data_IF_501086378095
#
_entry.id   IF_501086378095
#
_cell.length_a   1.000
_cell.length_b   1.000
_cell.length_c   1.000
_cell.angle_alpha   90.00
_cell.angle_beta   90.00
_cell.angle_gamma   90.00
#
_symmetry.space_group_name_H-M   'P 1'
#
loop_
_entity.id
_entity.type
_entity.pdbx_description
1 polymer ?
#
# COMPACT_ATOMS: atom_id res chain seq x y z
N UNK A 1 20.14 10.32 0.43
CA UNK A 1 19.88 8.99 0.08
C UNK A 1 18.37 8.43 0.81
N UNK A 2 17.50 8.42 -0.10
CA UNK A 2 15.82 7.78 0.14
C UNK A 2 15.99 6.52 1.13
N UNK A 3 15.45 5.98 1.65
CA UNK A 3 16.03 4.86 2.40
C UNK A 3 14.34 4.56 2.79
N UNK A 4 13.80 5.77 2.92
CA UNK A 4 12.22 5.15 2.91
C UNK A 4 11.59 4.77 1.95
N UNK A 5 10.39 3.81 2.04
CA UNK A 5 9.08 4.57 1.35
C UNK A 5 8.30 3.70 1.82
N UNK A 6 6.58 3.94 0.93
CA UNK A 6 5.23 3.14 1.45
C UNK A 6 4.92 2.55 -0.49
N UNK A 7 4.77 1.66 0.06
CA UNK A 7 4.40 0.78 -1.46
C UNK A 7 2.78 0.21 -1.39
N UNK A 8 2.58 0.49 -2.57
CA UNK A 8 1.17 0.38 -2.57
C UNK A 8 1.04 -0.93 -3.58
N UNK A 9 0.19 -1.53 -3.02
CA UNK A 9 0.06 -3.34 -4.39
C UNK A 9 -1.41 -3.08 -4.29
N UNK A 10 -1.62 -2.84 -6.20
CA UNK A 10 -2.81 -2.60 -6.42
C UNK A 10 -3.37 -4.37 -7.03
N UNK A 11 -4.49 -4.73 -7.15
CA UNK A 11 -4.87 -5.62 -8.01
C UNK A 11 -4.99 -5.32 -9.69
N UNK A 12 -4.55 -6.34 -10.02
CA UNK A 12 -4.56 -6.28 -11.93
C UNK A 12 -5.52 -6.79 -12.47
N UNK A 13 -6.40 -7.50 -11.97
CA UNK A 13 -7.66 -8.17 -12.31
C UNK A 13 -9.11 -8.01 -12.45
N UNK A 14 -8.70 -6.40 -11.78
CA UNK A 14 -10.25 -5.68 -11.90
C UNK A 14 -10.37 -4.46 -12.90
N UNK A 15 -10.99 -4.46 -13.54
CA UNK A 15 -11.30 -3.82 -14.21
C UNK A 15 -11.82 -2.07 -14.01
N UNK A 16 -11.04 -1.73 -13.66
CA UNK A 16 -11.42 -0.23 -12.89
C UNK A 16 -10.53 0.89 -13.85
N UNK A 17 -11.44 2.13 -13.77
CA UNK A 17 -10.37 2.90 -14.42
C UNK A 17 -9.49 3.36 -14.01
N UNK A 18 -8.42 4.39 -14.70
CA UNK A 18 -7.07 4.74 -14.28
C UNK A 18 -7.70 5.93 -12.92
N UNK A 19 -8.72 6.81 -13.15
CA UNK A 19 -9.14 7.93 -11.92
C UNK A 19 -9.28 6.80 -10.77
N UNK A 20 -9.95 5.85 -10.93
CA UNK A 20 -10.86 5.08 -9.90
C UNK A 20 -9.29 4.21 -9.32
N UNK A 21 -8.51 3.45 -10.15
CA UNK A 21 -7.23 3.56 -9.31
C UNK A 21 -6.21 4.62 -8.76
N UNK A 22 -6.30 5.72 -8.82
CA UNK A 22 -5.83 6.48 -8.89
C UNK A 22 -6.55 6.80 -7.62
N UNK A 23 -7.58 7.22 -7.44
CA UNK A 23 -7.98 7.21 -5.97
C UNK A 23 -8.37 6.38 -5.12
N UNK A 24 -8.03 5.23 -5.38
CA UNK A 24 -7.98 3.60 -4.18
C UNK A 24 -6.52 3.76 -3.63
N UNK A 25 -5.74 4.24 -4.97
CA UNK A 25 -4.19 4.22 -4.05
C UNK A 25 -3.53 5.55 -3.26
N UNK A 26 -4.39 6.22 -3.24
CA UNK A 26 -4.30 7.45 -2.59
C UNK A 26 -4.98 7.22 -0.69
N UNK A 27 -6.74 7.05 -1.60
CA UNK A 27 -6.72 6.27 -0.12
C UNK A 27 -5.72 5.49 0.83
N UNK A 28 -5.14 4.46 0.00
CA UNK A 28 -4.14 3.71 0.89
C UNK A 28 -2.89 4.56 1.53
N UNK A 29 -2.47 5.62 0.65
CA UNK A 29 -1.16 6.17 1.38
C UNK A 29 -2.02 6.70 2.27
N UNK A 30 -2.71 7.99 2.25
CA UNK A 30 -3.33 8.64 3.08
C UNK A 30 -3.70 7.61 4.84
N UNK A 31 -4.36 6.54 4.35
CA UNK A 31 -4.17 5.42 5.37
C UNK A 31 -3.15 5.15 6.07
N UNK A 32 -2.40 4.70 5.71
CA UNK A 32 -0.91 4.24 5.60
C UNK A 32 -0.20 5.29 6.82
N UNK A 33 -0.33 6.39 6.15
CA UNK A 33 0.40 7.56 6.57
C UNK A 33 0.02 8.16 7.60
N UNK A 34 -1.75 7.91 8.03
CA UNK A 34 -2.09 8.83 9.84
C UNK A 34 -1.86 7.18 10.35
N UNK A 35 -1.98 5.91 9.55
CA UNK A 35 -1.89 4.74 10.86
C UNK A 35 -0.07 4.95 11.46
N UNK A 36 0.58 4.94 10.45
CA UNK A 36 2.14 5.54 10.98
C UNK A 36 2.54 6.14 11.71
N UNK A 37 1.97 7.76 11.57
CA UNK A 37 1.99 8.98 12.24
C UNK A 37 1.85 8.57 14.07
N UNK A 38 0.43 7.56 14.11
CA UNK A 38 0.00 7.25 15.45
C UNK A 38 0.73 6.04 16.07
N UNK A 39 1.29 5.11 15.39
CA UNK A 39 1.83 3.87 15.59
C UNK A 39 3.25 3.57 15.70
N UNK A 40 3.64 4.20 14.40
CA UNK A 40 5.24 3.84 14.03
C UNK A 40 5.74 5.03 13.80
N UNK A 41 5.82 6.12 14.36
CA UNK A 41 6.30 7.85 14.39
C UNK A 41 7.78 7.75 13.98
N UNK A 42 8.91 7.18 14.32
CA UNK A 42 10.34 7.00 13.75
C UNK A 42 10.00 6.50 12.47
N UNK A 43 8.98 5.45 12.26
CA UNK A 43 9.25 5.09 10.32
C UNK A 43 8.47 6.51 9.30
N UNK A 44 7.36 6.44 10.01
CA UNK A 44 6.77 7.46 9.17
C UNK A 44 7.65 8.99 9.42
N UNK A 45 8.37 9.58 10.30
CA UNK A 45 9.00 11.02 10.76
C UNK A 45 9.73 10.90 9.30
N UNK A 46 10.78 9.46 8.98
CA UNK A 46 11.79 9.30 8.37
C UNK A 46 11.42 9.60 6.95
N UNK A 47 9.93 8.88 7.02
CA UNK A 47 9.39 9.05 5.56
C UNK A 47 9.29 10.58 4.82
N UNK A 48 7.97 10.90 5.94
CA UNK A 48 7.29 12.17 5.25
C UNK A 48 8.56 13.32 5.50
N UNK A 49 9.82 13.31 5.95
CA UNK A 49 10.47 14.17 5.75
C UNK A 49 11.76 14.27 4.42
N UNK A 50 11.82 13.12 4.40
CA UNK A 50 12.99 12.74 3.44
C UNK A 50 12.42 12.60 1.97
N UNK A 51 10.88 12.77 1.57
CA UNK A 51 10.56 13.44 0.28
C UNK A 51 9.03 12.31 -0.13
N UNK A 52 8.88 11.62 0.88
CA UNK A 52 7.59 10.79 0.68
C UNK A 52 7.81 10.26 0.05
N UNK A 53 8.45 9.00 -0.34
CA UNK A 53 9.00 8.00 -1.68
C UNK A 53 7.46 7.46 -1.72
N UNK A 54 6.87 7.03 -2.95
CA UNK A 54 5.67 6.43 -3.25
C UNK A 54 6.08 4.81 -4.10
N UNK A 55 5.61 4.27 -4.31
CA UNK A 55 5.95 3.09 -5.18
C UNK A 55 4.37 2.35 -5.41
N UNK A 56 4.27 2.17 -6.25
CA UNK A 56 2.80 1.61 -7.38
C UNK A 56 3.24 0.28 -8.02
N UNK A 57 2.97 -0.67 -7.16
CA UNK A 57 3.19 -2.17 -7.81
C UNK A 57 2.25 -3.13 -8.46
N UNK A 58 1.99 -3.53 -9.02
CA UNK A 58 1.43 -4.45 -9.70
C UNK A 58 0.66 -6.14 -8.57
N UNK A 59 -0.17 -6.49 -7.86
CA UNK A 59 -0.46 -7.63 -7.16
C UNK A 59 -1.11 -8.54 -7.64
N UNK A 60 -1.90 -8.83 -8.88
CA UNK A 60 -2.43 -9.64 -9.50
C UNK A 60 -3.89 -9.93 -8.52
N UNK A 61 -4.57 -10.37 -7.75
CA UNK A 61 -5.52 -10.90 -7.31
C UNK A 61 -5.77 -10.17 -5.74
N UNK A 62 -6.72 -10.47 -5.10
CA UNK A 62 -7.27 -10.27 -3.80
C UNK A 62 -6.70 -11.22 -2.59
N UNK A 63 -6.42 -12.27 -3.16
CA UNK A 63 -5.87 -13.49 -2.16
C UNK A 63 -3.96 -12.99 -2.09
N UNK A 64 -3.19 -12.77 -3.02
CA UNK A 64 -2.45 -12.38 -2.96
C UNK A 64 -1.67 -11.27 -1.98
N UNK A 65 -2.90 -9.70 -2.27
CA UNK A 65 -3.14 -8.73 -1.09
C UNK A 65 -3.00 -9.28 -0.11
N UNK A 66 -3.62 -10.05 0.89
CA UNK A 66 -4.15 -10.69 1.98
C UNK A 66 -2.98 -11.39 2.10
N UNK A 67 -2.29 -12.05 1.24
CA UNK A 67 -0.85 -13.16 1.43
C UNK A 67 -0.05 -11.57 2.23
N UNK A 68 0.20 -10.94 1.00
CA UNK A 68 0.97 -9.67 1.46
C UNK A 68 1.20 -9.05 2.80
N UNK A 69 -0.36 -8.36 3.32
CA UNK A 69 -0.96 -8.43 4.34
C UNK A 69 -0.35 -8.97 5.36
N UNK A 70 -0.45 -10.44 5.70
CA UNK A 70 -0.40 -11.79 6.26
C UNK A 70 0.93 -11.12 7.26
N UNK A 71 2.30 -11.05 5.35
CA UNK A 71 3.58 -11.39 5.65
C UNK A 71 4.41 -9.51 6.54
N UNK A 72 3.89 -8.64 5.77
CA UNK A 72 3.80 -7.18 6.69
C UNK A 72 3.59 -7.53 7.95
N UNK A 73 2.63 -7.76 8.20
CA UNK A 73 2.15 -7.99 9.62
C UNK A 73 2.83 -8.84 10.79
N UNK A 74 3.63 -10.26 10.16
CA UNK A 74 4.28 -10.64 10.56
C UNK A 74 5.57 -10.03 10.89
N UNK A 75 5.90 -9.26 10.00
CA UNK A 75 7.74 -8.61 10.56
C UNK A 75 7.25 -7.08 11.08
N UNK A 76 5.80 -6.43 11.38
CA UNK A 76 5.85 -5.78 12.42
C UNK A 76 5.42 -3.85 11.29
N UNK A 77 5.27 -4.39 10.20
CA UNK A 77 5.08 -2.89 9.03
C UNK A 77 3.33 -2.50 9.13
N UNK A 78 3.47 -1.78 9.47
CA UNK A 78 2.21 -0.77 9.09
C UNK A 78 1.67 -1.09 7.65
N UNK A 79 0.53 -1.60 7.99
CA UNK A 79 0.14 -1.63 6.20
C UNK A 79 -1.75 -1.47 6.30
N UNK A 80 -2.23 -1.72 5.42
CA UNK A 80 -3.53 -1.65 5.45
C UNK A 80 -3.94 -1.73 4.09
N UNK A 81 -5.30 -2.23 3.87
CA UNK A 81 -5.81 -3.06 2.84
C UNK A 81 -7.09 -1.89 2.76
N UNK A 82 -7.45 -1.19 1.21
CA UNK A 82 -8.24 -0.75 0.92
C UNK A 82 -9.12 -1.69 0.39
N UNK A 83 -10.75 -1.42 0.84
CA UNK A 83 -11.71 -1.84 0.23
C UNK A 83 -13.00 0.05 -0.31
N UNK A 84 -13.24 -0.85 -1.41
CA UNK A 84 -13.77 0.70 -1.82
C UNK A 84 -15.55 0.57 -1.26
N UNK A 85 -16.29 1.68 -0.99
CA UNK A 85 -17.20 1.93 -0.39
C UNK A 85 -18.30 1.73 -1.44
N UNK A 86 -18.16 0.71 -3.03
CA UNK A 86 -19.12 0.75 -3.85
C UNK A 86 -19.95 0.93 -4.78
N UNK A 87 -19.68 2.96 -4.29
CA UNK A 87 -20.55 3.93 -4.99
C UNK A 87 -20.27 3.47 -6.50
N UNK A 88 -19.35 3.31 -7.40
CA UNK A 88 -18.80 3.57 -8.71
C UNK A 88 -18.57 2.38 -9.29
N UNK A 89 -17.59 1.60 -9.72
CA UNK A 89 -17.02 0.53 -10.97
C UNK A 89 -17.23 -0.67 -9.95
N UNK A 90 -16.90 -0.74 -8.96
CA UNK A 90 -16.70 -2.13 -7.88
C UNK A 90 -18.50 -2.29 -7.19
N UNK A 91 -18.62 -3.38 -6.81
CA UNK A 91 -19.78 -3.85 -5.73
C UNK A 91 -18.75 -3.18 -4.58
N UNK A 92 -19.83 -2.85 -3.29
CA UNK A 92 -19.35 -2.34 -1.99
C UNK A 92 -18.57 -3.50 -1.16
N UNK A 93 -17.51 -2.82 -0.53
CA UNK A 93 -16.26 -3.94 0.10
C UNK A 93 -15.48 -4.53 -0.91
N UNK A 94 -15.34 -4.18 -2.02
CA UNK A 94 -14.51 -5.11 -3.21
C UNK A 94 -12.89 -4.27 -2.71
N UNK A 95 -12.35 -4.91 -2.30
CA UNK A 95 -10.44 -5.15 -1.27
C UNK A 95 -9.84 -4.87 -3.01
N UNK A 96 -9.32 -3.36 -3.07
CA UNK A 96 -8.73 -2.92 -4.42
C UNK A 96 -7.23 -2.62 -3.96
N UNK A 97 -6.54 -2.14 -2.97
CA UNK A 97 -5.58 -2.26 -3.23
C UNK A 97 -4.66 -2.45 -1.73
N UNK A 98 -3.57 -2.88 -0.94
CA UNK A 98 -2.91 -2.59 -0.33
C UNK A 98 -1.56 -1.97 0.07
N UNK A 99 -1.35 -1.23 0.75
CA UNK A 99 -0.65 -0.45 1.69
C UNK A 99 0.49 -1.17 2.49
N UNK A 100 1.80 -0.81 2.26
CA UNK A 100 2.51 -1.63 2.88
C UNK A 100 3.71 -0.29 3.09
N UNK A 101 3.94 0.19 4.64
CA UNK A 101 4.53 0.86 4.89
C UNK A 101 4.20 2.04 5.58
N UNK A 102 4.66 3.63 5.33
CA UNK A 102 6.41 3.85 5.12
C UNK A 102 7.12 2.76 6.36
N UNK A 103 8.06 2.77 5.51
CA UNK A 103 9.54 2.47 6.49
C UNK A 103 10.71 1.89 5.94
N UNK A 104 11.76 1.65 6.37
CA UNK A 104 13.37 1.56 5.68
C UNK A 104 12.73 0.53 4.25
N UNK A 105 13.61 0.86 3.08
CA UNK A 105 13.27 0.18 1.92
C UNK A 105 13.70 -1.26 2.15
N UNK A 106 14.48 -1.51 2.91
CA UNK A 106 15.02 -3.10 2.60
C UNK A 106 14.19 -4.32 3.71
N UNK A 107 13.48 -3.49 4.30
CA UNK A 107 12.19 -4.26 4.90
C UNK A 107 11.15 -4.33 4.04
N UNK A 108 11.08 -3.45 3.19
CA UNK A 108 9.70 -2.95 2.34
C UNK A 108 9.64 -4.21 1.69
N UNK A 109 11.02 -4.34 0.86
CA UNK A 109 11.29 -5.24 -0.34
C UNK A 109 11.37 -6.70 0.18
N UNK A 110 11.63 -6.82 1.67
CA UNK A 110 11.13 -8.43 2.06
C UNK A 110 9.84 -8.72 1.63
N UNK A 111 8.88 -7.72 1.30
CA UNK A 111 7.31 -7.83 0.94
C UNK A 111 7.21 -8.14 -0.54
N UNK A 112 7.79 -6.70 -1.12
CA UNK A 112 7.21 -6.42 -2.28
C UNK A 112 7.88 -6.44 -3.42
N UNK A 113 9.42 -6.44 -2.87
CA UNK A 113 10.62 -6.68 -3.79
C UNK A 113 10.55 -6.74 -5.03
N UNK A 114 9.76 -7.73 -4.99
CA UNK A 114 9.92 -8.77 -6.30
C UNK A 114 8.62 -8.41 -7.51
N UNK A 115 8.07 -7.22 -6.85
CA UNK A 115 6.87 -7.22 -7.47
C UNK A 115 7.02 -6.03 -9.00
N UNK A 116 6.67 -6.11 -9.86
CA UNK A 116 6.52 -4.88 -11.21
C UNK A 116 6.15 -4.21 -10.83
N UNK A 117 6.56 -2.81 -11.34
CA UNK A 117 5.62 -1.37 -11.61
C UNK A 117 4.50 -1.62 -12.30
N UNK A 118 3.39 -0.77 -11.35
CA UNK A 118 2.49 -0.57 -12.57
C UNK A 118 2.29 0.00 -13.55
#
# INVERSE_FOLDING_TARGET
>A
MLXYKLVIVVRTDLXISKGKMAAQVAHAAVNCSLKAKKSDSSNFNXWYNDGQKKVVVKGSNESTLRQLQQHARXIGLTNXLVSDAGLTEVPPGTVTCXGVGPANESKIDEITGXLSLF
#
